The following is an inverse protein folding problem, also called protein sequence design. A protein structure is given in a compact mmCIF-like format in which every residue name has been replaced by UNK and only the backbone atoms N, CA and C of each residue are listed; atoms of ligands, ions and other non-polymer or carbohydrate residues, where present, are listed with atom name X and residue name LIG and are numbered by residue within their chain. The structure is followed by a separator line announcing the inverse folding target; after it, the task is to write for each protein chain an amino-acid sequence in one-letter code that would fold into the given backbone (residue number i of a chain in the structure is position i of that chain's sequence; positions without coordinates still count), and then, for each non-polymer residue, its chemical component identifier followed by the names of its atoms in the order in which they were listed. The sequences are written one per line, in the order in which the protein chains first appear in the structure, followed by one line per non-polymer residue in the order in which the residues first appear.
data_IF_234313518060
#
_entry.id   IF_234313518060
#
_cell.length_a   1.000
_cell.length_b   1.000
_cell.length_c   1.000
_cell.angle_alpha   90.00
_cell.angle_beta   90.00
_cell.angle_gamma   90.00
#
_symmetry.space_group_name_H-M   'P 1'
#
loop_
_entity.id
_entity.type
_entity.pdbx_description
1 polymer ?
#
# COMPACT_ATOMS: atom_id res chain seq x y z
N UNK A 1 37.54 -43.13 20.50
CA UNK A 1 37.35 -44.74 21.02
C UNK A 1 35.88 -44.66 20.32
N UNK A 2 35.88 -45.97 18.99
CA UNK A 2 34.29 -46.03 18.28
C UNK A 2 33.54 -45.01 17.27
N UNK A 3 33.14 -45.55 15.97
CA UNK A 3 33.11 -44.37 14.80
C UNK A 3 31.85 -44.90 13.94
N UNK A 4 31.76 -45.11 12.64
CA UNK A 4 31.03 -43.54 12.22
C UNK A 4 29.38 -44.89 11.88
N UNK A 5 28.30 -44.26 11.38
CA UNK A 5 27.50 -45.01 10.12
C UNK A 5 27.00 -43.66 9.22
N UNK A 6 28.21 -44.25 8.04
CA UNK A 6 27.32 -44.24 6.39
C UNK A 6 26.34 -45.10 6.38
N UNK A 7 25.89 -44.68 5.79
CA UNK A 7 24.79 -45.13 4.74
C UNK A 7 25.20 -45.15 3.37
N UNK A 8 25.29 -46.03 2.56
CA UNK A 8 25.66 -46.53 1.32
C UNK A 8 24.36 -46.68 0.58
N UNK A 9 23.82 -46.19 -0.56
CA UNK A 9 22.74 -46.17 -0.75
C UNK A 9 22.54 -46.25 -2.75
N UNK A 10 23.40 -46.93 -3.13
CA UNK A 10 23.79 -47.07 -5.06
C UNK A 10 22.30 -46.89 -5.37
N UNK A 11 23.00 -45.84 -6.70
CA UNK A 11 22.85 -46.54 -8.54
C UNK A 11 21.04 -46.27 -8.82
N UNK A 12 20.75 -45.35 -9.91
CA UNK A 12 20.84 -45.72 -10.99
C UNK A 12 21.11 -45.02 -11.88
N UNK A 13 20.99 -45.37 -13.77
CA UNK A 13 21.68 -44.82 -14.35
C UNK A 13 20.49 -44.65 -15.39
N UNK A 14 21.28 -43.83 -16.95
CA UNK A 14 20.24 -43.75 -17.99
C UNK A 14 18.96 -42.42 -18.04
N UNK A 15 19.19 -41.61 -18.69
CA UNK A 15 19.37 -42.00 -20.18
C UNK A 15 19.43 -40.25 -20.89
N UNK A 16 20.00 -40.77 -22.30
CA UNK A 16 20.59 -39.17 -23.19
C UNK A 16 19.71 -39.25 -24.14
N UNK A 17 18.82 -37.93 -24.17
CA UNK A 17 18.06 -37.36 -25.93
C UNK A 17 18.24 -36.29 -25.92
N UNK A 18 18.62 -35.52 -26.91
CA UNK A 18 18.42 -34.39 -27.54
C UNK A 18 17.76 -34.50 -29.02
N UNK A 19 17.32 -32.99 -28.57
CA UNK A 19 16.64 -32.03 -30.12
C UNK A 19 15.39 -32.49 -30.31
N UNK A 20 14.84 -31.50 -31.41
CA UNK A 20 14.26 -30.15 -31.07
C UNK A 20 13.35 -29.35 -31.76
N UNK A 21 12.97 -28.22 -31.22
CA UNK A 21 12.21 -27.53 -31.79
C UNK A 21 11.33 -26.16 -31.80
N UNK A 22 11.85 -25.17 -32.47
CA UNK A 22 10.80 -23.59 -32.16
C UNK A 22 10.22 -23.19 -33.36
N UNK A 23 9.04 -23.06 -33.08
CA UNK A 23 7.67 -22.05 -34.02
C UNK A 23 6.77 -22.05 -33.72
N UNK A 24 5.92 -20.85 -34.07
CA UNK A 24 5.85 -19.18 -33.50
C UNK A 24 4.48 -18.84 -33.52
N UNK A 25 4.45 -17.66 -32.72
CA UNK A 25 3.00 -16.80 -32.40
C UNK A 25 1.84 -16.87 -33.59
N UNK A 26 0.83 -16.01 -33.09
CA UNK A 26 0.59 -15.43 -31.86
C UNK A 26 -1.22 -15.22 -32.02
N UNK A 27 -1.43 -14.51 -30.88
CA UNK A 27 -2.97 -14.03 -30.70
C UNK A 27 -3.60 -13.93 -29.04
N UNK A 28 -3.73 -13.25 -28.17
CA UNK A 28 -4.28 -11.68 -28.09
C UNK A 28 -4.90 -11.29 -27.06
N UNK A 29 -4.36 -10.31 -26.91
CA UNK A 29 -5.33 -9.36 -25.67
C UNK A 29 -4.05 -8.65 -24.59
N UNK A 30 -3.71 -7.65 -25.09
CA UNK A 30 -4.63 -6.47 -25.15
C UNK A 30 -5.56 -6.41 -23.66
N UNK A 31 -5.18 -5.79 -22.37
CA UNK A 31 -4.93 -4.71 -21.99
C UNK A 31 -4.59 -5.00 -20.53
N UNK A 32 -3.20 -3.95 -19.94
CA UNK A 32 -3.92 -2.61 -19.65
C UNK A 32 -2.29 -2.20 -19.21
N UNK A 33 -2.01 -1.28 -20.05
CA UNK A 33 -0.64 0.24 -19.05
C UNK A 33 -0.97 -0.05 -17.65
N UNK A 34 0.33 -0.07 -16.88
CA UNK A 34 0.27 1.43 -15.87
C UNK A 34 0.91 1.34 -15.07
N UNK A 35 1.82 1.69 -14.40
CA UNK A 35 2.53 1.97 -13.32
C UNK A 35 3.22 0.63 -12.31
N UNK A 36 4.06 -0.19 -12.95
CA UNK A 36 5.20 -0.95 -12.38
C UNK A 36 6.58 0.04 -11.94
N UNK A 37 6.41 1.13 -11.67
CA UNK A 37 7.83 1.62 -11.03
C UNK A 37 7.94 2.86 -10.49
N UNK A 38 7.05 3.24 -9.40
CA UNK A 38 6.28 3.89 -8.30
C UNK A 38 5.69 3.73 -6.95
N UNK A 39 5.68 1.65 -7.19
CA UNK A 39 6.15 0.98 -5.77
C UNK A 39 6.57 0.86 -4.03
N UNK A 40 7.66 2.26 -4.34
CA UNK A 40 9.28 1.67 -3.40
C UNK A 40 8.22 1.77 -1.78
N UNK A 41 7.14 2.84 -1.68
CA UNK A 41 6.82 3.46 -0.43
C UNK A 41 5.08 3.63 -0.33
N UNK A 42 4.33 3.05 -0.89
CA UNK A 42 2.82 3.01 -0.47
C UNK A 42 2.51 1.87 0.35
N UNK A 43 1.93 2.86 1.60
CA UNK A 43 1.15 1.43 2.62
C UNK A 43 -0.27 1.49 2.14
N UNK A 44 -0.62 0.02 1.97
CA UNK A 44 -2.40 -0.13 2.02
C UNK A 44 -2.91 -0.54 3.50
N UNK A 45 -3.18 0.79 3.79
CA UNK A 45 -4.26 0.73 5.19
C UNK A 45 -4.52 -0.50 5.71
N UNK A 46 -5.42 -0.48 4.73
CA UNK A 46 -6.56 -1.85 5.26
C UNK A 46 -6.35 -2.81 4.91
N UNK A 47 -5.56 -3.20 4.13
CA UNK A 47 -5.33 -4.68 3.12
C UNK A 47 -5.88 -5.08 1.77
N UNK A 48 -6.99 -4.08 1.27
CA UNK A 48 -7.92 -4.28 0.65
C UNK A 48 -7.32 -3.23 -0.50
N UNK A 49 -6.53 -2.42 -0.89
CA UNK A 49 -6.41 -1.98 -1.84
C UNK A 49 -6.83 -0.46 -2.45
N UNK A 50 -7.75 0.03 -1.16
CA UNK A 50 -8.70 0.97 -1.51
C UNK A 50 -8.96 2.22 -0.30
N UNK A 51 -7.52 2.07 0.42
CA UNK A 51 -7.61 3.06 1.17
C UNK A 51 -5.62 2.98 1.52
N UNK A 52 -4.69 4.00 0.68
CA UNK A 52 -3.49 3.94 0.73
C UNK A 52 -2.78 5.52 0.92
N UNK A 53 -1.76 5.03 2.17
CA UNK A 53 -1.13 6.21 2.60
C UNK A 53 0.72 6.21 2.27
N UNK A 54 0.49 6.95 1.18
CA UNK A 54 2.00 7.52 0.92
C UNK A 54 2.71 8.48 1.75
N UNK A 55 3.49 8.52 2.08
CA UNK A 55 4.61 8.96 2.48
C UNK A 55 5.54 10.34 1.65
N UNK A 56 4.90 11.38 1.74
CA UNK A 56 5.75 12.29 1.44
C UNK A 56 6.37 13.09 1.88
N UNK A 57 6.72 13.21 3.33
CA UNK A 57 7.79 13.81 3.91
C UNK A 57 7.54 12.91 5.21
N UNK A 58 8.71 12.70 6.17
CA UNK A 58 8.68 11.59 7.33
C UNK A 58 8.06 13.15 8.68
N UNK A 59 7.94 12.43 9.70
CA UNK A 59 7.31 13.35 10.89
C UNK A 59 8.57 13.05 12.09
N UNK A 60 8.42 13.18 12.97
CA UNK A 60 9.42 13.53 14.25
C UNK A 60 9.42 12.01 14.52
N UNK A 61 9.05 10.69 13.57
CA UNK A 61 9.25 9.16 14.08
C UNK A 61 7.54 9.05 14.77
N UNK A 62 7.45 7.78 15.16
CA UNK A 62 6.42 6.67 14.99
C UNK A 62 5.62 7.22 16.49
N UNK A 63 6.75 7.54 17.65
CA UNK A 63 6.41 7.59 19.07
C UNK A 63 5.51 8.99 19.03
N UNK A 64 5.70 9.93 17.69
CA UNK A 64 5.29 11.16 17.79
C UNK A 64 3.38 10.96 17.31
N UNK A 65 3.12 9.64 16.70
CA UNK A 65 1.61 9.22 16.24
C UNK A 65 0.43 9.62 17.07
N UNK A 66 -0.72 10.32 16.88
CA UNK A 66 -1.57 10.32 18.01
C UNK A 66 -2.10 9.17 18.36
N UNK A 67 -2.66 9.48 19.70
CA UNK A 67 -3.61 8.42 20.18
C UNK A 67 -4.81 8.77 19.94
N UNK A 68 -5.60 7.49 19.74
CA UNK A 68 -7.33 7.16 19.64
C UNK A 68 -7.60 8.09 20.99
N UNK A 69 -9.32 8.96 20.33
CA UNK A 69 -9.39 9.97 21.30
C UNK A 69 -8.41 11.92 21.98
N UNK A 70 -7.40 11.71 20.97
CA UNK A 70 -6.54 12.70 20.48
C UNK A 70 -6.92 13.95 19.88
N UNK A 71 -6.76 15.14 20.44
CA UNK A 71 -7.19 15.94 19.08
C UNK A 71 -6.06 16.46 18.44
N UNK A 72 -5.90 16.58 17.08
CA UNK A 72 -5.06 16.84 16.43
C UNK A 72 -5.75 18.46 15.50
N UNK A 73 -4.42 18.33 14.80
CA UNK A 73 -4.74 19.57 13.72
C UNK A 73 -3.82 19.14 12.63
N UNK A 74 -4.41 18.79 11.08
CA UNK A 74 -4.07 18.70 10.36
C UNK A 74 -4.50 20.02 8.81
N UNK A 75 -3.97 20.14 7.90
CA UNK A 75 -3.74 20.55 6.83
C UNK A 75 -4.26 19.72 5.70
N UNK A 76 -5.06 19.48 5.26
CA UNK A 76 -5.97 18.77 4.28
C UNK A 76 -5.87 19.81 2.88
N UNK A 77 -5.79 18.98 1.96
CA UNK A 77 -5.92 19.42 0.55
C UNK A 77 -6.28 17.81 -0.02
N UNK A 78 -7.94 17.75 -0.26
CA UNK A 78 -8.90 16.68 -1.17
C UNK A 78 -8.98 17.25 -2.47
N UNK A 79 -8.53 16.35 -3.38
CA UNK A 79 -8.80 16.55 -4.95
C UNK A 79 -9.62 15.34 -5.56
N UNK A 80 -10.06 15.22 -6.75
CA UNK A 80 -10.51 14.27 -7.23
C UNK A 80 -9.36 13.51 -8.38
N UNK A 81 -9.78 12.88 -8.93
CA UNK A 81 -9.41 12.29 -10.27
C UNK A 81 -9.41 12.71 -11.34
N UNK A 82 -9.74 14.06 -11.89
CA UNK A 82 -9.36 15.09 -12.97
C UNK A 82 -9.31 16.18 -12.31
N UNK A 83 -8.88 16.20 -11.10
CA UNK A 83 -7.40 17.18 -10.12
C UNK A 83 -8.55 18.35 -9.34
N UNK A 84 -9.87 18.11 -9.69
CA UNK A 84 -11.24 19.64 -8.82
C UNK A 84 -10.72 19.21 -7.31
N UNK A 85 -10.41 20.09 -6.95
CA UNK A 85 -10.56 20.50 -5.10
C UNK A 85 -11.60 20.64 -4.97
N UNK A 86 -12.00 19.17 -4.07
CA UNK A 86 -12.98 19.25 -3.20
C UNK A 86 -13.19 19.87 -1.49
N UNK A 87 -12.29 20.08 -1.02
CA UNK A 87 -11.69 20.48 0.00
C UNK A 87 -10.71 20.83 0.12
N UNK A 88 -10.18 22.10 0.84
CA UNK A 88 -8.71 22.61 1.29
C UNK A 88 -9.30 23.36 2.48
N UNK A 89 -8.04 22.37 3.72
CA UNK A 89 -8.77 23.03 5.21
C UNK A 89 -7.05 23.29 5.71
N UNK A 90 -6.30 24.42 6.22
CA UNK A 90 -5.35 24.75 6.12
C UNK A 90 -5.34 24.23 7.68
N UNK A 91 -6.28 24.61 8.60
CA UNK A 91 -6.11 24.02 10.03
C UNK A 91 -7.44 23.09 10.36
N UNK A 92 -7.54 21.79 9.84
CA UNK A 92 -9.05 21.08 10.57
C UNK A 92 -8.06 20.08 11.59
N UNK A 93 -9.19 20.58 13.01
CA UNK A 93 -9.40 20.15 13.94
C UNK A 93 -9.59 19.08 13.90
N UNK A 94 -9.54 17.63 14.64
CA UNK A 94 -10.79 16.71 14.92
C UNK A 94 -9.91 16.07 15.72
N UNK A 95 -10.77 14.78 16.48
CA UNK A 95 -10.38 14.02 17.43
C UNK A 95 -10.20 12.64 16.85
N UNK A 96 -8.98 12.26 17.27
CA UNK A 96 -8.54 10.85 16.57
C UNK A 96 -9.43 9.41 17.05
N UNK A 97 -10.39 8.93 15.76
CA UNK A 97 -11.20 7.72 16.66
C UNK A 97 -12.61 7.76 16.64
N UNK A 98 -13.07 9.45 16.71
CA UNK A 98 -14.16 9.31 16.72
C UNK A 98 -15.30 9.78 15.74
N UNK A 99 -14.38 9.75 14.32
CA UNK A 99 -15.12 9.59 12.88
C UNK A 99 -15.78 10.93 13.12
N UNK A 100 -15.12 12.08 13.33
CA UNK A 100 -15.77 13.22 12.80
C UNK A 100 -15.36 13.72 11.76
N UNK A 101 -14.90 13.22 10.77
CA UNK A 101 -13.94 13.38 9.73
C UNK A 101 -13.93 12.06 8.87
N UNK A 102 -13.88 12.14 7.46
CA UNK A 102 -13.94 11.20 6.41
C UNK A 102 -12.99 9.84 7.07
N UNK A 103 -13.57 8.75 6.50
CA UNK A 103 -13.60 7.14 7.73
C UNK A 103 -11.69 7.33 7.17
N UNK A 104 -11.59 7.52 5.91
CA UNK A 104 -10.31 7.59 5.15
C UNK A 104 -9.31 8.29 6.11
N UNK A 105 -9.48 9.83 6.53
CA UNK A 105 -8.52 10.69 7.07
C UNK A 105 -8.16 10.17 8.54
N UNK A 106 -9.42 9.77 9.53
CA UNK A 106 -9.03 9.64 10.59
C UNK A 106 -8.44 8.07 10.68
N UNK A 107 -8.20 6.76 9.59
CA UNK A 107 -7.43 5.91 9.92
C UNK A 107 -6.03 5.96 9.63
N UNK A 108 -6.17 7.25 8.96
CA UNK A 108 -4.51 7.51 8.05
C UNK A 108 -3.99 8.70 9.22
N UNK A 109 -4.57 9.26 10.19
CA UNK A 109 -3.98 10.11 11.01
C UNK A 109 -3.74 9.31 12.11
N UNK A 110 -3.95 8.71 12.63
CA UNK A 110 -3.20 7.28 13.50
C UNK A 110 -2.02 6.52 13.32
N UNK A 111 -1.88 6.85 12.00
CA UNK A 111 -0.33 5.98 11.63
C UNK A 111 0.49 7.22 10.65
N UNK A 112 0.14 8.90 11.05
CA UNK A 112 1.09 9.50 10.69
C UNK A 112 1.85 10.17 12.08
N UNK A 113 3.37 10.59 12.08
CA UNK A 113 3.85 11.39 12.94
C UNK A 113 3.53 12.75 12.54
N UNK A 114 3.89 13.20 14.13
CA UNK A 114 3.56 15.09 13.58
C UNK A 114 4.53 15.26 12.87
N UNK A 115 4.10 16.09 12.25
CA UNK A 115 4.98 17.01 10.76
C UNK A 115 4.86 16.12 9.97
N UNK A 116 4.56 14.80 9.58
CA UNK A 116 3.97 14.00 8.72
C UNK A 116 3.67 14.66 7.63
N UNK A 117 4.55 14.50 5.87
CA UNK A 117 3.01 15.35 4.94
C UNK A 117 2.92 13.77 3.73
N UNK A 118 1.86 13.23 4.17
CA UNK A 118 1.43 12.11 3.55
C UNK A 118 0.39 12.41 2.00
N UNK A 119 0.21 11.81 1.27
CA UNK A 119 -1.19 11.66 0.18
C UNK A 119 -1.70 10.60 0.52
N UNK A 120 -2.69 10.54 0.61
CA UNK A 120 -4.07 9.50 0.91
C UNK A 120 -4.63 9.34 -0.64
N UNK A 121 -4.67 7.87 -0.71
CA UNK A 121 -5.61 7.95 -1.89
C UNK A 121 -6.87 6.76 -1.73
N UNK A 122 -7.72 7.08 -1.61
CA UNK A 122 -8.93 6.56 -0.90
C UNK A 122 -10.07 5.89 -2.34
N UNK A 123 -10.97 5.12 -2.15
CA UNK A 123 -12.03 4.56 -2.80
C UNK A 123 -13.22 6.15 -1.65
N UNK A 124 -14.04 6.20 -2.64
CA UNK A 124 -15.49 7.13 -2.51
C UNK A 124 -15.91 6.77 -0.76
N UNK A 125 -16.09 5.08 -1.10
CA UNK A 125 -16.72 4.55 0.25
C UNK A 125 -16.08 4.81 1.89
N UNK A 126 -14.62 5.41 1.99
CA UNK A 126 -14.26 5.96 3.10
C UNK A 126 -14.08 7.45 3.02
N UNK A 127 -14.60 8.11 1.99
CA UNK A 127 -14.74 9.60 1.65
C UNK A 127 -16.25 9.93 2.39
N UNK A 128 -16.39 10.52 1.03
CA UNK A 128 -18.15 10.94 1.00
C UNK A 128 -18.96 10.29 0.51
N UNK A 129 -18.75 8.84 0.32
CA UNK A 129 -20.19 7.92 -0.40
C UNK A 129 -20.07 8.02 -1.80
N UNK A 130 -21.35 7.08 -2.25
CA UNK A 130 -21.91 7.70 -3.55
C UNK A 130 -22.89 9.01 -3.61
N UNK A 131 -22.83 9.84 -2.62
CA UNK A 131 -23.92 11.13 -2.86
C UNK A 131 -23.55 12.21 -2.53
N UNK A 132 -22.10 12.18 -2.37
CA UNK A 132 -21.04 13.27 -2.06
C UNK A 132 -21.26 14.34 -0.80
#
# INVERSE_FOLDING_TARGET
EAPPSHEDGDGKSGDSGQVPGPRPDPAGNTDSATATAALDQCMDVLGNGLLKKKVLREGQGDESRPRRRQEVTMRVKSMLGDGTVVDEQEALRFTVGDGDVIQALDLCAELMALGEVAEITTDAKYAYGALG
#
